data_IF_127431918743
#
_entry.id   IF_127431918743
#
_cell.length_a   1.000
_cell.length_b   1.000
_cell.length_c   1.000
_cell.angle_alpha   90.00
_cell.angle_beta   90.00
_cell.angle_gamma   90.00
#
_symmetry.space_group_name_H-M   'P 1'
#
loop_
_entity.id
_entity.type
_entity.pdbx_description
1 polymer ?
#
# COMPACT_ATOMS: atom_id res chain seq x y z
N UNK A 1 14.04 7.75 25.21
CA UNK A 1 14.08 6.53 25.05
C UNK A 1 14.61 6.27 23.90
N UNK A 2 15.20 4.91 23.84
CA UNK A 2 16.02 4.13 22.21
C UNK A 2 14.16 4.07 21.77
N UNK A 3 15.28 4.58 20.34
CA UNK A 3 13.77 4.41 19.33
C UNK A 3 13.27 3.20 18.75
N UNK A 4 12.16 3.05 18.95
CA UNK A 4 11.33 1.61 18.44
C UNK A 4 10.68 1.67 17.28
N UNK A 5 10.36 0.98 16.25
CA UNK A 5 9.45 1.58 14.81
C UNK A 5 7.95 1.98 15.66
N UNK A 6 7.65 1.46 16.54
CA UNK A 6 6.42 1.98 17.52
C UNK A 6 6.26 3.49 17.22
N UNK A 7 7.09 3.60 18.15
CA UNK A 7 7.56 5.23 18.59
C UNK A 7 8.25 5.84 17.75
N UNK A 8 8.82 5.96 16.50
CA UNK A 8 9.17 6.36 15.58
C UNK A 8 8.22 6.76 14.79
N UNK A 9 7.14 5.98 14.49
CA UNK A 9 5.97 6.04 13.67
C UNK A 9 5.37 7.04 14.41
N UNK A 10 4.99 6.41 15.69
CA UNK A 10 4.23 7.66 16.75
C UNK A 10 4.56 8.89 16.51
N UNK A 11 5.48 9.27 17.01
CA UNK A 11 6.13 10.97 16.37
C UNK A 11 5.78 11.69 15.30
N UNK A 12 5.55 10.63 14.02
CA UNK A 12 4.90 11.32 12.84
C UNK A 12 3.16 11.58 12.91
N UNK A 13 2.74 11.43 13.55
CA UNK A 13 1.30 11.86 14.19
C UNK A 13 1.09 12.96 14.66
N UNK A 14 0.33 14.11 14.37
CA UNK A 14 -0.54 15.39 14.50
C UNK A 14 -1.02 15.61 16.18
N UNK A 15 -0.98 16.06 16.87
CA UNK A 15 -1.72 15.74 17.85
C UNK A 15 -3.20 15.56 17.59
N UNK A 16 -4.04 16.17 17.06
CA UNK A 16 -5.19 15.13 16.97
C UNK A 16 -5.37 13.97 16.16
N UNK A 17 -4.06 13.89 15.36
CA UNK A 17 -4.18 12.40 14.95
C UNK A 17 -3.81 11.46 16.29
N UNK A 18 -3.00 11.49 17.09
CA UNK A 18 -3.19 11.13 18.20
C UNK A 18 -4.23 10.66 19.04
N UNK A 19 -5.03 11.78 19.64
CA UNK A 19 -6.12 11.33 19.90
C UNK A 19 -7.27 10.19 19.14
N UNK A 20 -7.53 10.75 17.99
CA UNK A 20 -8.11 9.91 17.33
C UNK A 20 -7.51 8.22 17.03
N UNK A 21 -6.06 8.28 17.42
CA UNK A 21 -5.37 7.08 17.25
C UNK A 21 -5.98 6.25 18.87
N UNK A 22 -6.01 6.89 19.63
CA UNK A 22 -5.91 6.42 21.14
C UNK A 22 -7.37 6.12 20.91
N UNK A 23 -8.40 6.76 20.47
CA UNK A 23 -10.17 6.29 20.34
C UNK A 23 -10.13 5.33 19.44
N UNK A 24 -9.00 5.17 18.30
CA UNK A 24 -9.41 3.78 17.82
C UNK A 24 -9.25 2.28 18.36
N UNK A 25 -8.14 2.77 18.98
CA UNK A 25 -7.58 1.89 19.45
C UNK A 25 -8.33 1.18 20.40
N UNK A 26 -9.03 2.13 21.33
CA UNK A 26 -10.40 2.04 22.28
C UNK A 26 -11.35 1.01 22.12
N UNK A 27 -12.06 1.86 20.61
CA UNK A 27 -13.28 1.07 20.18
C UNK A 27 -13.22 -0.39 19.46
N UNK A 28 -11.95 -0.35 18.76
CA UNK A 28 -11.52 -1.56 17.74
C UNK A 28 -11.05 -3.04 18.60
N UNK A 29 -10.57 -2.46 19.73
CA UNK A 29 -9.94 -3.43 20.63
C UNK A 29 -10.37 -3.49 22.21
N UNK A 30 -11.41 -3.42 22.59
CA UNK A 30 -12.01 -2.84 24.07
C UNK A 30 -11.50 -4.13 25.46
N UNK A 31 -10.71 -5.09 24.47
CA UNK A 31 -10.55 -6.56 25.51
C UNK A 31 -8.71 -5.60 25.31
N UNK A 32 -8.13 -4.69 24.88
CA UNK A 32 -7.07 -5.02 24.59
C UNK A 32 -6.15 -3.96 26.07
N UNK A 33 -7.05 -4.12 27.08
CA UNK A 33 -6.53 -2.82 27.87
C UNK A 33 -5.18 -2.49 28.08
N UNK A 34 -4.51 -3.68 28.38
CA UNK A 34 -2.99 -3.66 28.55
C UNK A 34 -2.59 -2.53 27.32
N UNK A 35 -2.55 -2.94 26.52
CA UNK A 35 -2.27 -2.08 25.20
C UNK A 35 -2.26 -0.24 25.63
N UNK A 36 -3.40 -0.51 25.61
CA UNK A 36 -4.12 0.97 25.73
C UNK A 36 -3.36 1.68 27.13
N UNK A 37 -3.06 0.96 27.39
CA UNK A 37 -2.39 1.60 29.09
C UNK A 37 -1.04 2.46 28.52
N UNK A 38 -0.48 1.50 27.88
CA UNK A 38 0.81 1.58 27.85
C UNK A 38 0.87 3.04 26.29
N UNK A 39 0.04 2.68 25.43
CA UNK A 39 -0.37 4.05 24.40
C UNK A 39 -0.87 5.41 25.29
N UNK A 40 -1.82 5.27 26.33
CA UNK A 40 -2.08 6.28 26.69
C UNK A 40 -1.17 7.07 27.78
N UNK A 41 0.27 6.06 28.26
CA UNK A 41 1.16 6.70 29.07
C UNK A 41 2.18 7.53 28.39
N UNK A 42 2.23 6.73 26.99
CA UNK A 42 3.37 7.32 25.97
C UNK A 42 2.59 8.46 25.29
N UNK A 43 1.56 8.87 24.91
CA UNK A 43 0.98 10.24 24.94
C UNK A 43 1.18 11.27 25.45
N UNK A 44 1.40 10.93 26.92
CA UNK A 44 1.60 11.95 28.00
C UNK A 44 2.98 12.82 27.24
N UNK A 45 4.01 12.33 26.40
CA UNK A 45 4.97 12.26 26.31
C UNK A 45 5.94 12.93 25.05
N UNK A 46 4.40 12.85 23.70
CA UNK A 46 4.60 13.07 22.35
C UNK A 46 4.55 14.93 22.12
N UNK A 47 5.67 15.24 21.52
CA UNK A 47 6.48 14.01 20.60
C UNK A 47 7.84 13.60 21.01
N UNK A 48 7.74 14.17 22.25
CA UNK A 48 9.47 14.37 22.77
C UNK A 48 9.77 12.98 23.42
N UNK A 49 9.09 12.20 22.75
CA UNK A 49 9.72 10.43 23.26
C UNK A 49 11.46 10.23 22.87
N UNK A 50 12.16 11.02 22.48
CA UNK A 50 13.58 10.18 22.18
C UNK A 50 14.39 11.39 22.72
N UNK A 51 13.92 12.50 22.92
CA UNK A 51 14.68 13.45 23.60
C UNK A 51 14.44 13.40 25.11
N UNK A 52 13.81 12.82 25.63
CA UNK A 52 13.81 12.20 27.55
C UNK A 52 14.92 11.25 27.67
N UNK A 53 15.63 11.58 28.25
CA UNK A 53 16.56 10.76 28.92
C UNK A 53 16.47 9.93 29.93
N UNK A 54 15.09 10.09 30.70
CA UNK A 54 14.67 9.85 31.85
C UNK A 54 13.56 8.24 31.44
N UNK A 55 12.76 8.83 29.97
CA UNK A 55 12.02 7.75 29.47
C UNK A 55 13.28 6.56 28.76
N UNK A 56 13.21 5.63 29.65
CA UNK A 56 13.91 4.77 29.22
C UNK A 56 12.28 3.31 29.14
N UNK A 57 12.98 2.54 28.26
CA UNK A 57 12.14 1.09 28.23
C UNK A 57 11.85 0.47 29.72
N UNK A 58 12.82 0.53 31.01
CA UNK A 58 12.72 0.17 32.12
C UNK A 58 11.70 1.12 32.42
N UNK A 59 11.78 2.15 32.40
CA UNK A 59 11.25 3.27 33.15
C UNK A 59 9.70 3.10 32.88
N UNK A 60 9.25 3.37 31.66
CA UNK A 60 8.07 3.07 31.07
C UNK A 60 7.26 1.56 30.97
N UNK A 61 8.27 0.57 31.51
CA UNK A 61 7.37 -0.38 32.20
C UNK A 61 7.38 -0.70 33.68
N UNK A 62 8.16 -0.10 34.36
CA UNK A 62 8.17 -0.07 35.79
C UNK A 62 7.07 0.75 36.59
N UNK A 63 7.17 2.37 35.40
CA UNK A 63 5.48 2.83 35.78
C UNK A 63 4.42 2.43 35.64
N UNK A 64 4.33 1.31 34.47
CA UNK A 64 3.13 0.44 34.88
C UNK A 64 2.70 -0.65 35.65
N UNK A 65 3.73 -1.57 35.84
CA UNK A 65 3.91 -2.53 36.48
C UNK A 65 4.77 -2.06 37.75
N UNK A 66 4.36 -1.74 38.66
CA UNK A 66 4.91 -1.49 40.29
C UNK A 66 5.51 -2.70 40.81
N UNK A 67 7.03 -2.45 41.34
CA UNK A 67 6.92 -3.83 42.05
C UNK A 67 7.31 -5.22 40.92
N UNK A 68 7.41 -5.09 39.40
CA UNK A 68 7.35 -6.37 38.93
C UNK A 68 9.05 -6.17 38.28
N UNK A 69 9.84 -7.42 38.03
CA UNK A 69 11.02 -7.05 37.57
C UNK A 69 10.47 -7.14 36.08
N UNK A 70 11.54 -6.32 35.20
CA UNK A 70 11.43 -5.64 34.22
C UNK A 70 11.82 -6.75 33.05
N UNK A 71 10.54 -6.79 32.19
CA UNK A 71 10.36 -7.70 31.16
C UNK A 71 10.17 -7.18 29.88
N UNK A 72 11.70 -7.13 29.00
CA UNK A 72 11.80 -6.16 27.86
C UNK A 72 11.28 -7.29 26.65
N UNK A 73 10.83 -8.54 27.00
CA UNK A 73 9.80 -9.61 25.67
C UNK A 73 8.75 -8.74 26.29
N UNK A 74 7.84 -8.88 26.99
CA UNK A 74 6.31 -8.58 26.91
C UNK A 74 6.08 -6.95 26.69
N UNK A 75 7.03 -5.89 27.21
CA UNK A 75 6.94 -4.85 26.72
C UNK A 75 7.40 -4.55 25.02
N UNK A 76 7.99 -5.49 24.40
CA UNK A 76 8.11 -6.02 22.91
C UNK A 76 7.27 -6.25 22.18
N UNK A 77 6.47 -6.99 22.94
CA UNK A 77 5.53 -7.76 22.38
C UNK A 77 4.11 -6.68 22.40
N UNK A 78 4.04 -5.78 23.20
CA UNK A 78 3.15 -4.48 24.07
C UNK A 78 3.26 -3.97 22.33
N UNK A 79 4.67 -2.93 22.09
CA UNK A 79 5.14 -2.02 21.07
C UNK A 79 4.61 -3.28 19.91
N UNK A 80 4.90 -3.88 19.35
CA UNK A 80 4.86 -4.71 18.30
C UNK A 80 3.46 -4.44 18.11
N UNK A 81 2.51 -5.10 19.11
CA UNK A 81 1.34 -5.11 18.81
C UNK A 81 0.81 -3.11 18.67
N UNK A 82 1.38 -2.47 19.28
CA UNK A 82 0.51 -0.83 18.51
C UNK A 82 1.15 -0.57 17.31
N UNK A 83 2.75 -1.10 17.30
CA UNK A 83 2.83 -0.63 15.79
C UNK A 83 1.93 -1.29 15.11
N UNK A 84 1.18 -2.74 14.53
CA UNK A 84 0.49 -2.84 13.86
C UNK A 84 -0.78 -2.26 13.60
N UNK A 85 -1.59 -1.85 15.10
CA UNK A 85 -2.79 -1.22 15.38
C UNK A 85 -2.37 0.40 14.36
N UNK A 86 -1.40 1.08 14.78
CA UNK A 86 -1.09 2.21 14.44
C UNK A 86 -0.81 2.20 12.71
N UNK A 87 -0.20 1.20 12.08
CA UNK A 87 -0.19 0.63 10.51
C UNK A 87 -1.71 0.50 10.29
N UNK A 88 -2.56 -0.02 10.63
CA UNK A 88 -3.92 -0.48 10.42
C UNK A 88 -4.69 1.12 10.70
N UNK A 89 -4.85 1.69 11.47
CA UNK A 89 -5.03 3.24 11.73
C UNK A 89 -5.04 4.59 10.53
N UNK A 90 -3.44 4.25 10.26
CA UNK A 90 -3.34 5.28 9.32
C UNK A 90 -3.54 4.74 7.85
N UNK A 91 -3.18 3.37 7.68
CA UNK A 91 -4.17 2.84 6.21
C UNK A 91 -5.61 2.90 6.17
N UNK A 92 -6.43 3.31 7.74
CA UNK A 92 -7.42 3.62 7.44
C UNK A 92 -8.32 5.01 6.69
N UNK A 93 -7.09 5.57 7.36
CA UNK A 93 -7.15 6.92 7.20
C UNK A 93 -6.78 7.64 5.43
N UNK A 94 -5.85 6.88 5.47
CA UNK A 94 -5.21 6.95 4.11
C UNK A 94 -6.37 6.72 3.04
N UNK A 95 -7.21 5.29 3.44
CA UNK A 95 -7.89 5.37 2.01
C UNK A 95 -9.31 6.03 2.53
N UNK A 96 -9.81 6.34 3.93
CA UNK A 96 -10.79 6.67 3.59
C UNK A 96 -10.46 8.10 3.09
N UNK A 97 -9.79 9.22 3.46
CA UNK A 97 -9.53 10.52 2.68
C UNK A 97 -9.42 10.18 0.76
N UNK A 98 -9.17 9.29 0.38
CA UNK A 98 -9.05 9.20 -1.17
C UNK A 98 -10.28 8.50 -1.36
N UNK A 99 -11.21 9.50 -1.93
CA UNK A 99 -12.57 8.17 -2.40
C UNK A 99 -12.57 7.36 -3.37
N UNK A 100 -11.27 7.68 -4.37
CA UNK A 100 -11.03 7.28 -5.26
C UNK A 100 -10.48 5.52 -4.76
N UNK A 101 -9.23 5.75 -4.10
CA UNK A 101 -8.39 4.30 -3.63
C UNK A 101 -9.53 3.48 -2.92
N UNK A 102 -10.98 4.11 -1.73
CA UNK A 102 -11.68 3.34 -1.46
C UNK A 102 -12.33 3.08 -2.44
N UNK A 103 -12.86 3.61 -3.43
CA UNK A 103 -13.43 2.73 -3.99
C UNK A 103 -13.12 1.55 -5.30
N UNK A 104 -11.76 1.90 -5.80
CA UNK A 104 -11.01 0.70 -6.00
C UNK A 104 -10.91 -0.30 -5.13
N UNK A 105 -10.66 -0.40 -3.95
CA UNK A 105 -10.41 -1.08 -3.03
C UNK A 105 -11.65 -2.56 -3.13
N UNK A 106 -12.69 -1.29 -2.98
CA UNK A 106 -14.20 -1.99 -2.92
C UNK A 106 -14.21 -2.75 -4.30
N UNK A 107 -14.19 -1.95 -5.49
CA UNK A 107 -14.31 -3.22 -6.30
C UNK A 107 -13.13 -4.29 -6.92
N UNK A 108 -12.01 -4.73 -6.02
CA UNK A 108 -10.91 -5.75 -6.01
C UNK A 108 -11.75 -6.91 -5.02
N UNK A 109 -12.44 -6.45 -3.74
CA UNK A 109 -12.98 -6.92 -3.50
C UNK A 109 -13.98 -7.89 -4.22
N UNK A 110 -15.15 -7.03 -4.33
CA UNK A 110 -16.16 -7.28 -5.28
C UNK A 110 -15.99 -8.53 -6.35
N UNK A 111 -14.73 -7.81 -7.04
CA UNK A 111 -14.24 -9.22 -8.01
C UNK A 111 -13.78 -10.31 -7.24
N UNK A 112 -13.15 -10.70 -5.65
CA UNK A 112 -12.53 -11.59 -5.28
C UNK A 112 -13.89 -12.41 -4.83
N UNK A 113 -14.72 -11.56 -4.59
CA UNK A 113 -16.40 -12.41 -4.37
C UNK A 113 -17.40 -12.94 -5.54
N UNK A 114 -16.74 -12.80 -6.98
CA UNK A 114 -17.21 -12.97 -7.85
C UNK A 114 -18.47 -12.45 -8.46
N UNK A 115 -18.85 -10.82 -7.37
CA UNK A 115 -19.68 -10.27 -7.93
C UNK A 115 -19.62 -9.35 -9.18
N UNK A 116 -19.41 -9.94 -10.32
CA UNK A 116 -18.82 -9.59 -11.50
C UNK A 116 -19.96 -7.78 -11.47
N UNK A 117 -21.37 -7.97 -11.55
CA UNK A 117 -22.07 -6.58 -11.47
C UNK A 117 -22.11 -5.54 -11.16
N UNK A 118 -21.78 -5.83 -9.71
CA UNK A 118 -21.58 -4.48 -8.69
C UNK A 118 -19.91 -4.25 -8.66
N UNK A 119 -18.87 -4.99 -9.42
CA UNK A 119 -17.58 -5.12 -9.49
C UNK A 119 -17.67 -3.77 -10.57
N UNK A 120 -17.98 -4.29 -11.74
CA UNK A 120 -18.25 -2.88 -12.98
C UNK A 120 -19.11 -1.41 -12.33
N UNK A 121 -19.81 -1.84 -12.38
CA UNK A 121 -20.59 0.01 -11.58
C UNK A 121 -19.61 0.39 -10.62
N UNK A 122 -19.09 -0.67 -9.56
CA UNK A 122 -18.42 -0.04 -8.76
C UNK A 122 -17.22 0.71 -9.62
N UNK A 123 -16.54 0.12 -10.27
CA UNK A 123 -14.99 0.48 -11.02
C UNK A 123 -15.42 1.49 -12.46
N UNK A 124 -16.51 1.67 -12.66
CA UNK A 124 -17.39 2.48 -13.74
C UNK A 124 -17.71 3.70 -13.00
N UNK A 125 -18.06 3.87 -11.71
CA UNK A 125 -17.90 5.05 -10.43
C UNK A 125 -16.61 5.82 -10.39
N UNK A 126 -15.61 4.62 -10.15
CA UNK A 126 -14.22 5.22 -9.63
C UNK A 126 -13.88 6.08 -10.26
N UNK A 127 -14.14 5.18 -12.13
CA UNK A 127 -13.17 6.23 -13.58
C UNK A 127 -13.89 7.21 -13.39
N UNK A 128 -15.34 7.56 -13.23
CA UNK A 128 -16.08 8.53 -13.42
C UNK A 128 -15.46 9.84 -12.13
N UNK A 129 -15.11 9.66 -11.11
CA UNK A 129 -14.40 10.36 -10.26
C UNK A 129 -12.97 10.62 -10.31
N UNK A 130 -12.58 9.85 -11.24
CA UNK A 130 -10.90 9.87 -11.40
C UNK A 130 -10.84 11.24 -13.13
N UNK A 131 -12.10 11.18 -13.68
CA UNK A 131 -12.06 12.22 -14.81
C UNK A 131 -12.38 13.52 -14.22
N UNK A 132 -12.99 13.70 -13.28
CA UNK A 132 -13.34 14.80 -12.79
C UNK A 132 -11.69 15.35 -11.36
N UNK A 133 -11.55 14.34 -11.19
CA UNK A 133 -10.00 14.53 -10.16
C UNK A 133 -8.92 15.00 -10.89
N UNK A 134 -8.63 16.71 -11.00
CA UNK A 134 -7.52 17.20 -11.53
C UNK A 134 -6.60 17.01 -10.65
N UNK A 135 -5.70 15.92 -11.00
CA UNK A 135 -4.18 15.10 -10.30
C UNK A 135 -3.55 14.42 -11.71
N UNK A 136 -2.61 14.71 -12.40
CA UNK A 136 -1.82 14.39 -13.02
C UNK A 136 -0.72 13.84 -12.18
N UNK A 137 -0.70 12.45 -11.44
CA UNK A 137 0.28 11.67 -10.80
C UNK A 137 0.32 10.35 -11.65
N UNK A 138 1.65 9.57 -11.34
CA UNK A 138 1.85 8.09 -11.83
C UNK A 138 1.15 7.39 -11.29
N UNK A 139 0.39 7.72 -9.80
CA UNK A 139 -0.29 6.87 -9.12
C UNK A 139 -1.83 7.08 -10.43
N UNK A 140 -2.49 8.33 -9.94
CA UNK A 140 -4.03 8.08 -10.77
C UNK A 140 -3.54 7.97 -12.38
N UNK A 141 -2.63 7.88 -13.15
CA UNK A 141 -1.98 7.03 -13.92
C UNK A 141 -2.43 5.22 -14.27
N UNK A 142 -1.94 4.80 -13.26
CA UNK A 142 -1.37 3.53 -12.61
C UNK A 142 -3.20 2.86 -12.37
N UNK A 143 -3.83 3.98 -11.73
CA UNK A 143 -5.36 3.87 -11.35
C UNK A 143 -6.14 3.36 -12.24
N UNK A 144 -5.95 4.75 -13.14
CA UNK A 144 -6.09 5.01 -14.59
C UNK A 144 -5.99 3.31 -15.65
N UNK A 145 -5.33 3.02 -15.62
CA UNK A 145 -4.98 1.46 -16.59
C UNK A 145 -5.56 0.27 -15.53
N UNK A 146 -5.82 0.26 -14.26
CA UNK A 146 -6.24 -0.99 -13.86
C UNK A 146 -7.68 -0.84 -13.97
N UNK A 147 -8.27 0.65 -13.96
CA UNK A 147 -9.55 0.26 -14.50
C UNK A 147 -9.91 -0.11 -16.17
N UNK A 148 -9.28 0.85 -16.61
CA UNK A 148 -9.24 0.70 -18.31
C UNK A 148 -9.17 -0.68 -18.76
N UNK A 149 -8.16 -1.44 -18.16
CA UNK A 149 -7.68 -2.84 -18.39
C UNK A 149 -9.42 -3.88 -18.03
N UNK A 150 -9.75 -3.20 -16.80
CA UNK A 150 -10.38 -4.18 -16.46
C UNK A 150 -11.94 -3.64 -17.44
N UNK A 151 -12.13 -2.73 -17.72
CA UNK A 151 -13.34 -2.62 -18.42
C UNK A 151 -13.04 -3.15 -19.93
N UNK A 152 -11.84 -3.05 -20.48
CA UNK A 152 -11.41 -3.69 -21.92
C UNK A 152 -11.52 -5.11 -22.06
N UNK A 153 -11.24 -6.25 -20.75
CA UNK A 153 -11.50 -7.36 -20.84
C UNK A 153 -13.01 -7.86 -20.09
N UNK A 154 -13.82 -7.03 -19.90
CA UNK A 154 -15.30 -7.25 -19.22
C UNK A 154 -15.64 -8.03 -20.34
N UNK A 155 -16.25 -9.47 -20.41
CA UNK A 155 -17.18 -9.64 -21.05
C UNK A 155 -18.62 -8.96 -21.00
N UNK A 156 -18.88 -8.29 -20.33
CA UNK A 156 -20.43 -7.66 -19.86
C UNK A 156 -20.06 -6.35 -20.83
N UNK A 157 -19.18 -5.79 -21.43
CA UNK A 157 -19.44 -4.49 -21.80
C UNK A 157 -19.05 -4.69 -23.20
N UNK A 158 -18.87 -5.34 -23.98
CA UNK A 158 -18.76 -5.60 -25.75
C UNK A 158 -18.82 -4.41 -26.40
N UNK A 159 -19.39 -3.35 -25.59
CA UNK A 159 -19.33 -1.63 -26.71
C UNK A 159 -18.25 -1.25 -26.16
N UNK A 160 -17.12 -1.45 -25.76
CA UNK A 160 -16.05 -0.69 -25.82
C UNK A 160 -14.71 -1.26 -26.62
N UNK A 161 -15.16 -2.64 -26.97
CA UNK A 161 -13.88 -2.77 -28.26
C UNK A 161 -14.13 -2.02 -29.63
N UNK A 162 -14.97 -0.26 -29.17
CA UNK A 162 -15.09 -0.13 -30.85
C UNK A 162 -14.79 1.72 -30.56
N UNK A 163 -14.61 1.75 -29.21
CA UNK A 163 -14.21 3.11 -28.73
C UNK A 163 -12.92 3.71 -29.81
N UNK A 164 -12.95 4.89 -30.20
CA UNK A 164 -11.55 5.11 -30.59
C UNK A 164 -10.07 5.57 -29.14
N UNK A 165 -9.94 4.46 -29.46
CA UNK A 165 -8.68 4.60 -27.88
C UNK A 165 -7.66 5.40 -28.83
N UNK A 166 -7.08 5.45 -30.18
CA UNK A 166 -5.84 5.95 -30.50
C UNK A 166 -5.74 7.30 -30.03
N UNK A 167 -6.39 8.21 -29.88
CA UNK A 167 -6.11 9.55 -29.01
C UNK A 167 -5.88 9.66 -27.27
N UNK A 168 -6.43 8.42 -27.04
CA UNK A 168 -6.67 8.32 -25.18
C UNK A 168 -5.09 7.84 -24.53
N UNK A 169 -5.22 8.53 -23.69
CA UNK A 169 -3.84 8.40 -22.73
C UNK A 169 -3.83 6.91 -22.69
N UNK A 170 -5.13 5.79 -22.51
CA UNK A 170 -4.95 4.12 -22.48
C UNK A 170 -4.41 3.83 -23.75
N UNK A 171 -4.59 4.20 -24.91
CA UNK A 171 -4.21 3.37 -26.84
C UNK A 171 -2.90 4.29 -26.70
N UNK A 172 -2.41 5.39 -25.90
CA UNK A 172 -0.98 5.89 -26.18
C UNK A 172 -0.11 4.96 -25.24
N UNK A 173 -0.49 4.61 -24.22
CA UNK A 173 0.37 3.15 -23.07
C UNK A 173 -0.10 1.96 -24.08
N UNK A 174 -1.05 1.17 -24.49
CA UNK A 174 -1.07 0.56 -24.75
C UNK A 174 -0.20 0.24 -26.09
N UNK A 175 0.25 1.47 -27.00
CA UNK A 175 1.03 1.80 -27.97
C UNK A 175 1.98 1.52 -27.54
N UNK A 176 2.64 2.30 -26.08
CA UNK A 176 3.70 1.68 -25.93
C UNK A 176 4.25 0.41 -25.44
N UNK A 177 3.63 -0.47 -24.72
CA UNK A 177 3.34 -1.64 -24.52
C UNK A 177 3.55 -2.42 -25.50
N UNK A 178 3.09 -2.54 -27.01
CA UNK A 178 3.50 -3.26 -28.00
C UNK A 178 4.61 -3.11 -28.40
N UNK A 179 5.22 -1.59 -28.95
CA UNK A 179 6.12 -1.01 -28.82
C UNK A 179 7.61 -1.91 -28.04
N UNK A 180 7.38 -1.64 -26.63
CA UNK A 180 8.03 -2.66 -25.46
C UNK A 180 8.01 -4.41 -25.98
N UNK A 181 7.36 -5.12 -26.30
CA UNK A 181 7.37 -6.05 -26.02
C UNK A 181 8.08 -6.64 -27.61
N UNK A 182 7.78 -5.53 -28.98
CA UNK A 182 8.52 -5.83 -29.70
C UNK A 182 9.78 -5.74 -29.92
N UNK A 183 10.30 -4.46 -29.33
CA UNK A 183 11.73 -4.03 -28.93
C UNK A 183 12.47 -5.25 -27.98
N UNK A 184 11.64 -5.97 -27.18
CA UNK A 184 12.23 -7.14 -25.90
C UNK A 184 12.31 -8.44 -27.55
N UNK A 185 11.40 -8.47 -28.17
CA UNK A 185 11.44 -9.84 -29.07
C UNK A 185 12.43 -9.41 -30.07
N UNK A 186 12.99 -8.33 -30.66
CA UNK A 186 13.56 -7.79 -31.44
C UNK A 186 14.96 -8.24 -30.90
N UNK A 187 15.27 -8.10 -29.49
CA UNK A 187 16.73 -8.40 -28.80
C UNK A 187 16.59 -9.74 -28.30
N UNK A 188 15.43 -10.26 -28.59
CA UNK A 188 15.48 -12.09 -28.32
C UNK A 188 16.37 -12.61 -29.18
N UNK A 189 15.44 -12.03 -30.27
CA UNK A 189 15.83 -12.58 -31.70
C UNK A 189 17.23 -12.30 -31.95
N UNK A 190 18.43 -11.29 -32.19
CA UNK A 190 19.38 -10.78 -31.84
C UNK A 190 20.35 -11.98 -31.32
N UNK A 191 20.03 -11.89 -30.01
CA UNK A 191 20.56 -12.71 -29.00
C UNK A 191 20.62 -14.36 -29.05
N UNK A 192 19.47 -14.72 -30.14
CA UNK A 192 19.63 -16.00 -30.60
C UNK A 192 20.52 -16.49 -31.58
N UNK A 193 20.62 -15.31 -32.26
CA UNK A 193 21.44 -15.09 -33.62
C UNK A 193 23.10 -15.44 -33.41
N UNK A 194 23.11 -14.30 -32.29
CA UNK A 194 24.43 -14.13 -31.86
C UNK A 194 24.85 -15.52 -31.23
N UNK A 195 24.04 -16.15 -30.53
CA UNK A 195 24.34 -17.37 -30.20
C UNK A 195 24.52 -18.98 -30.88
N UNK A 196 23.84 -18.59 -32.00
CA UNK A 196 24.36 -19.33 -32.80
C UNK A 196 25.42 -19.10 -34.26
N UNK A 197 25.62 -17.58 -33.95
CA UNK A 197 27.01 -17.65 -34.40
C UNK A 197 28.37 -17.49 -33.81
N UNK A 198 28.05 -18.02 -32.69
CA UNK A 198 29.46 -18.21 -31.53
C UNK A 198 29.60 -19.58 -31.65
N UNK A 199 28.02 -20.25 -31.35
CA UNK A 199 28.34 -21.87 -31.35
C UNK A 199 28.87 -22.37 -33.01
N UNK A 200 28.32 -21.86 -34.08
CA UNK A 200 28.96 -22.12 -35.13
C UNK A 200 30.71 -22.07 -35.27
N UNK A 201 30.98 -20.71 -34.98
CA UNK A 201 32.44 -20.58 -34.69
C UNK A 201 33.08 -21.27 -33.97
N UNK A 202 32.86 -21.55 -32.87
CA UNK A 202 33.22 -22.89 -32.29
C UNK A 202 33.49 -24.54 -32.46
N UNK A 203 32.89 -24.78 -33.30
CA UNK A 203 32.41 -26.02 -34.27
C UNK A 203 33.70 -25.93 -35.13
N UNK A 204 33.72 -24.67 -36.06
CA UNK A 204 34.58 -24.43 -36.99
C UNK A 204 35.99 -24.46 -36.11
N UNK A 205 36.79 -24.15 -34.82
CA UNK A 205 38.27 -24.32 -34.70
C UNK A 205 38.26 -25.71 -33.68
N UNK A 206 37.96 -26.63 -33.82
CA UNK A 206 37.77 -28.02 -33.71
C UNK A 206 37.85 -29.12 -34.20
N UNK A 207 37.73 -28.36 -35.56
CA UNK A 207 38.03 -29.55 -36.89
C UNK A 207 39.17 -28.84 -37.35
#
# INVERSE_FOLDING_TARGET
MQPTAFTTLLCTLETKECADFSRFHRYMFPRRQRAQRYLDFLLLYHPDYHSRKDLTKAFVFQSLHPGSTYDNKSLGNVFSYLKGQLETFLSWQYLMQTGFERDVFLAKVLRERSLSKAYYQQLTAAGRNLEKADVVGQRTLINYLEIKHGDYYSSLDNKLQHRDYKGSVFGQLLKSQELLNDLLATKYAAELQNRKRILGQVDQKVG
#
